data_IF_334932384043
#
_entry.id   IF_334932384043
#
_cell.length_a   1.000
_cell.length_b   1.000
_cell.length_c   1.000
_cell.angle_alpha   90.00
_cell.angle_beta   90.00
_cell.angle_gamma   90.00
#
_symmetry.space_group_name_H-M   'P 1'
#
loop_
_entity.id
_entity.type
_entity.pdbx_description
1 polymer ?
#
# COMPACT_ATOMS: atom_id res chain seq x y z
N UNK A 1 16.59 22.17 10.62
CA UNK A 1 16.07 22.68 11.71
C UNK A 1 14.52 21.97 11.95
N UNK A 2 14.21 21.27 13.19
CA UNK A 2 13.23 20.69 13.11
C UNK A 2 11.90 21.22 12.67
N UNK A 3 11.35 20.95 11.78
CA UNK A 3 9.38 21.38 11.09
C UNK A 3 9.10 20.48 11.94
N UNK A 4 7.90 21.28 12.86
CA UNK A 4 7.05 20.86 13.52
C UNK A 4 6.26 20.53 12.71
N UNK A 5 5.65 18.81 12.97
CA UNK A 5 4.89 18.33 11.91
C UNK A 5 3.48 18.87 12.64
N UNK A 6 2.88 19.92 11.38
CA UNK A 6 1.79 20.28 11.61
C UNK A 6 0.88 19.37 10.88
N UNK A 7 0.02 18.03 11.83
CA UNK A 7 -1.22 17.27 11.55
C UNK A 7 -1.92 18.44 10.96
N UNK A 8 -1.87 18.39 9.58
CA UNK A 8 -2.99 18.93 8.77
C UNK A 8 -4.40 18.14 8.99
N UNK A 9 -5.65 19.54 9.87
CA UNK A 9 -6.62 19.15 10.04
C UNK A 9 -7.44 17.88 9.23
N UNK A 10 -7.80 16.73 9.76
CA UNK A 10 -8.96 16.20 9.55
C UNK A 10 -9.58 15.27 7.92
N UNK A 11 -8.63 15.24 7.40
CA UNK A 11 -8.76 14.27 6.39
C UNK A 11 -8.98 12.68 6.52
N UNK A 12 -9.40 12.37 6.25
CA UNK A 12 -9.51 10.25 6.51
C UNK A 12 -8.41 10.05 6.17
N UNK A 13 -7.31 9.88 6.98
CA UNK A 13 -5.99 8.81 6.23
C UNK A 13 -6.57 8.07 5.13
N UNK A 14 -7.46 7.37 5.11
CA UNK A 14 -8.12 6.25 3.62
C UNK A 14 -8.40 7.19 2.85
N UNK A 15 -9.29 8.25 2.87
CA UNK A 15 -9.69 8.96 1.40
C UNK A 15 -8.23 9.57 1.05
N UNK A 16 -7.39 10.17 1.73
CA UNK A 16 -6.50 10.62 1.34
C UNK A 16 -5.49 9.16 0.73
N UNK A 17 -5.34 8.30 1.09
CA UNK A 17 -4.71 6.75 0.60
C UNK A 17 -4.98 6.51 -0.91
N UNK A 18 -6.85 6.53 -0.82
CA UNK A 18 -7.20 5.96 -1.76
C UNK A 18 -7.25 7.15 -3.37
N UNK A 19 -6.95 8.60 -3.01
CA UNK A 19 -6.83 9.63 -3.84
C UNK A 19 -5.80 9.29 -4.11
N UNK A 20 -4.40 9.43 -3.20
CA UNK A 20 -3.11 9.28 -4.12
C UNK A 20 -2.94 7.75 -5.05
N UNK A 21 -3.46 6.63 -4.56
CA UNK A 21 -3.46 5.26 -5.35
C UNK A 21 -4.40 5.33 -6.38
N UNK A 22 -5.42 5.97 -6.84
CA UNK A 22 -6.57 5.67 -7.34
C UNK A 22 -7.49 6.90 -7.67
N UNK A 23 -7.14 7.99 -7.23
CA UNK A 23 -8.14 9.03 -7.56
C UNK A 23 -9.15 9.44 -8.94
N UNK A 24 -7.75 9.46 -10.09
CA UNK A 24 -8.43 9.86 -11.39
C UNK A 24 -8.58 7.84 -12.31
N UNK A 25 -8.87 7.05 -11.24
CA UNK A 25 -8.99 6.01 -11.80
C UNK A 25 -10.72 5.12 -12.25
N UNK A 26 -10.45 4.49 -13.41
CA UNK A 26 -11.87 4.52 -14.01
C UNK A 26 -12.12 3.04 -13.77
N UNK A 27 -11.50 2.09 -13.09
CA UNK A 27 -11.08 0.81 -12.98
C UNK A 27 -12.18 0.63 -11.77
N UNK A 28 -12.56 -0.74 -11.25
CA UNK A 28 -13.11 -1.50 -10.20
C UNK A 28 -11.75 -1.60 -9.52
N UNK A 29 -11.73 -1.17 -7.84
CA UNK A 29 -11.19 -1.68 -7.20
C UNK A 29 -11.63 -2.37 -5.88
N UNK A 30 -10.68 -3.16 -5.50
CA UNK A 30 -11.42 -4.21 -4.60
C UNK A 30 -11.15 -3.85 -3.15
N UNK A 31 -11.89 -3.78 -2.25
CA UNK A 31 -12.12 -3.68 -1.11
C UNK A 31 -12.44 -5.01 -0.50
N UNK A 32 -11.22 -5.55 0.90
CA UNK A 32 -11.83 -6.36 1.53
C UNK A 32 -11.44 -6.79 3.00
N UNK A 33 -12.35 -7.05 3.66
CA UNK A 33 -12.32 -7.49 5.10
C UNK A 33 -11.81 -8.42 5.45
N UNK A 34 -11.38 -8.93 6.72
CA UNK A 34 -11.06 -9.89 7.48
C UNK A 34 -11.86 -9.80 8.86
N UNK A 35 -12.77 -10.92 9.52
CA UNK A 35 -13.74 -10.51 10.50
C UNK A 35 -13.23 -11.14 11.14
N UNK A 36 -13.80 -11.08 12.76
CA UNK A 36 -12.80 -11.83 13.84
C UNK A 36 -12.93 -13.04 13.79
N UNK A 37 -13.54 -14.36 12.85
CA UNK A 37 -13.40 -15.34 12.90
C UNK A 37 -12.66 -15.44 12.02
N UNK A 38 -11.96 -14.94 11.18
CA UNK A 38 -11.01 -15.41 10.14
C UNK A 38 -11.42 -15.35 8.94
N UNK A 39 -13.00 -15.15 8.42
CA UNK A 39 -13.26 -15.05 7.49
C UNK A 39 -13.16 -13.55 6.55
N UNK A 40 -12.56 -13.97 5.23
CA UNK A 40 -12.30 -13.51 4.15
C UNK A 40 -13.67 -13.02 2.79
N UNK A 41 -14.07 -11.99 2.92
CA UNK A 41 -14.79 -11.01 2.39
C UNK A 41 -14.48 -9.84 1.55
N UNK A 42 -14.91 -10.00 -0.06
CA UNK A 42 -14.37 -8.50 -0.70
C UNK A 42 -15.72 -8.33 -1.71
N UNK A 43 -15.61 -6.90 -1.90
CA UNK A 43 -16.37 -6.35 -2.78
C UNK A 43 -15.58 -5.57 -3.60
N UNK A 44 -16.28 -5.02 -4.62
CA UNK A 44 -15.28 -4.28 -5.94
C UNK A 44 -16.71 -2.93 -5.87
N UNK A 45 -15.81 -1.27 -6.18
CA UNK A 45 -15.94 -0.51 -6.31
C UNK A 45 -15.41 0.32 -7.21
N UNK A 46 -16.69 1.51 -7.89
CA UNK A 46 -15.29 2.52 -8.30
C UNK A 46 -14.99 3.47 -7.71
N UNK A 47 -13.66 4.41 -7.78
CA UNK A 47 -13.45 5.67 -6.70
C UNK A 47 -14.19 5.72 -6.18
N UNK A 48 -15.66 6.54 -6.77
CA UNK A 48 -16.72 7.67 -5.76
C UNK A 48 -17.48 6.86 -4.94
N UNK A 49 -17.76 5.37 -5.38
CA UNK A 49 -18.31 4.82 -4.52
C UNK A 49 -17.95 3.61 -3.20
N UNK A 50 -16.40 4.02 -3.66
CA UNK A 50 -15.07 3.55 -2.61
C UNK A 50 -14.87 4.28 -1.80
N UNK A 51 -15.02 5.80 -1.90
CA UNK A 51 -14.97 6.95 -0.57
C UNK A 51 -16.10 7.11 -0.36
N UNK A 52 -17.34 6.30 -0.30
CA UNK A 52 -18.39 6.58 0.49
C UNK A 52 -18.19 5.18 1.58
N UNK A 53 -17.61 4.62 1.74
CA UNK A 53 -17.08 3.33 2.29
C UNK A 53 -16.91 3.60 3.52
N UNK A 54 -17.23 2.71 5.13
CA UNK A 54 -16.64 2.62 6.31
C UNK A 54 -15.20 2.15 6.18
N UNK A 55 -13.98 2.35 6.78
CA UNK A 55 -12.37 2.32 6.87
C UNK A 55 -12.23 1.73 8.21
N UNK A 56 -13.12 2.29 8.71
CA UNK A 56 -12.69 2.77 10.97
C UNK A 56 -12.79 1.19 11.47
N UNK A 57 -12.42 0.19 10.85
CA UNK A 57 -12.14 -1.31 11.62
C UNK A 57 -11.39 -1.72 11.33
N UNK A 58 -11.37 -3.08 11.40
CA UNK A 58 -10.15 -3.72 11.69
C UNK A 58 -9.84 -4.54 10.47
N UNK A 59 -8.40 -4.93 10.01
CA UNK A 59 -8.13 -5.77 9.36
C UNK A 59 -8.57 -4.83 7.46
N UNK A 60 -9.07 -4.23 7.25
CA UNK A 60 -9.65 -3.22 5.37
C UNK A 60 -8.06 -3.51 4.78
N UNK A 61 -8.41 -3.30 3.75
CA UNK A 61 -7.50 -3.79 2.84
C UNK A 61 -8.25 -3.35 1.78
N UNK A 62 -7.26 -2.83 0.16
CA UNK A 62 -7.95 -2.27 -0.67
C UNK A 62 -6.70 -3.00 -2.21
N UNK A 63 -6.99 -3.07 -3.46
CA UNK A 63 -6.11 -3.31 -4.24
C UNK A 63 -5.47 -1.96 -4.61
N UNK A 64 -4.00 -2.82 -5.26
CA UNK A 64 -3.18 -2.03 -5.59
C UNK A 64 -3.34 -1.56 -7.19
N UNK A 65 -3.71 -2.21 -7.96
CA UNK A 65 -4.13 -1.95 -9.05
C UNK A 65 -5.82 -2.19 -9.05
N UNK A 66 -6.15 -1.60 -10.52
CA UNK A 66 -7.75 -2.00 -10.55
C UNK A 66 -8.29 -2.69 -12.25
N UNK A 67 -9.20 -2.88 -12.11
CA UNK A 67 -9.96 -4.13 -12.76
C UNK A 67 -11.11 -3.75 -13.74
N UNK A 68 -11.26 -3.91 -15.06
CA UNK A 68 -12.10 -3.65 -15.86
C UNK A 68 -13.89 -4.30 -15.64
N UNK A 69 -13.63 -5.32 -14.99
CA UNK A 69 -15.25 -5.82 -14.27
C UNK A 69 -14.44 -6.36 -12.89
N UNK A 70 -16.09 -6.21 -12.16
CA UNK A 70 -16.05 -6.35 -10.78
C UNK A 70 -15.27 -7.87 -10.08
N UNK A 71 -13.75 -8.35 -10.27
CA UNK A 71 -13.57 -9.02 -10.26
C UNK A 71 -11.56 -9.24 -10.43
N UNK A 72 -10.92 -9.48 -8.82
CA UNK A 72 -10.20 -9.03 -8.26
C UNK A 72 -8.88 -10.29 -9.26
N UNK A 73 -8.38 -10.45 -10.16
CA UNK A 73 -7.41 -11.37 -11.01
C UNK A 73 -6.81 -10.69 -11.87
N UNK A 74 -5.39 -11.55 -11.85
CA UNK A 74 -4.65 -10.97 -13.16
C UNK A 74 -5.25 -10.74 -14.35
N UNK A 75 -5.72 -11.75 -15.42
CA UNK A 75 -6.53 -11.71 -16.42
C UNK A 75 -7.67 -10.22 -16.50
N UNK A 76 -8.11 -9.51 -14.94
CA UNK A 76 -9.03 -8.91 -15.46
C UNK A 76 -8.28 -7.12 -15.31
N UNK A 77 -7.17 -7.01 -14.91
CA UNK A 77 -6.38 -5.94 -14.51
C UNK A 77 -6.63 -4.91 -15.88
N UNK A 78 -7.22 -3.64 -15.76
CA UNK A 78 -7.49 -2.39 -15.96
C UNK A 78 -6.01 -1.43 -15.88
N UNK A 79 -5.79 -1.05 -14.59
CA UNK A 79 -5.02 0.07 -14.48
C UNK A 79 -3.71 -0.82 -13.59
N UNK A 80 -2.49 -0.40 -13.88
CA UNK A 80 -1.43 -0.66 -12.79
C UNK A 80 -1.01 0.59 -12.54
N UNK A 81 -1.02 1.22 -11.23
CA UNK A 81 -1.05 2.98 -10.95
C UNK A 81 0.52 3.03 -9.77
N UNK A 82 0.39 1.73 -9.57
CA UNK A 82 2.12 1.47 -8.17
C UNK A 82 2.63 0.79 -8.31
N UNK A 83 3.86 1.23 -7.58
CA UNK A 83 4.45 -0.35 -7.03
C UNK A 83 4.85 0.44 -5.71
N UNK A 84 5.22 -1.17 -5.39
CA UNK A 84 5.03 -1.12 -3.32
C UNK A 84 5.83 -2.11 -3.04
N UNK A 85 5.84 -1.86 -1.49
CA UNK A 85 7.07 -2.93 -1.04
C UNK A 85 6.16 -3.29 0.45
N UNK A 86 5.72 -4.75 0.89
CA UNK A 86 5.11 -4.48 2.35
C UNK A 86 6.52 -5.06 3.31
N UNK A 87 7.08 -4.16 3.42
CA UNK A 87 8.43 -4.46 4.92
C UNK A 87 7.64 -4.85 6.45
N UNK A 88 7.94 -6.46 6.76
CA UNK A 88 7.67 -7.21 7.86
C UNK A 88 8.65 -6.88 8.77
N UNK A 89 8.73 -5.79 9.17
CA UNK A 89 9.99 -5.45 9.78
C UNK A 89 9.92 -6.13 11.50
N UNK A 90 9.15 -6.77 11.84
CA UNK A 90 9.49 -7.61 13.07
C UNK A 90 9.74 -9.02 12.36
N UNK A 91 10.26 -9.33 11.36
CA UNK A 91 10.76 -10.54 11.51
C UNK A 91 12.51 -10.14 10.93
N UNK A 92 12.78 -8.92 11.66
CA UNK A 92 14.13 -8.81 11.36
C UNK A 92 14.60 -8.18 12.65
N UNK A 93 15.97 -7.74 13.10
CA UNK A 93 16.49 -7.29 14.29
C UNK A 93 16.56 -5.77 13.84
N UNK A 94 15.83 -5.41 12.87
CA UNK A 94 15.76 -3.72 12.94
C UNK A 94 14.13 -3.16 13.40
N UNK A 95 14.66 -2.01 14.08
CA UNK A 95 13.09 -1.07 14.67
C UNK A 95 12.70 -0.58 12.90
N UNK A 96 11.43 -0.23 13.22
CA UNK A 96 11.32 0.76 11.90
C UNK A 96 11.37 2.23 11.68
N UNK A 97 12.31 2.79 12.61
CA UNK A 97 12.33 3.75 12.87
C UNK A 97 14.39 4.14 12.22
N UNK A 98 15.04 2.46 12.78
CA UNK A 98 16.21 2.57 12.28
C UNK A 98 16.13 1.91 10.62
N UNK A 99 15.22 1.25 10.58
CA UNK A 99 14.86 0.99 8.65
C UNK A 99 14.09 2.41 8.24
N UNK A 100 13.82 3.02 8.69
CA UNK A 100 13.61 4.59 8.04
C UNK A 100 14.55 5.49 7.58
N UNK A 101 15.50 5.37 9.03
CA UNK A 101 16.96 6.21 8.85
C UNK A 101 17.67 6.08 7.78
N UNK A 102 18.14 4.52 7.91
CA UNK A 102 18.94 3.75 6.74
C UNK A 102 18.33 3.88 5.47
N UNK A 103 17.17 3.69 4.99
CA UNK A 103 16.34 4.05 4.13
C UNK A 103 16.93 5.47 2.98
N UNK A 104 16.24 6.61 4.32
CA UNK A 104 16.53 8.07 4.30
C UNK A 104 17.95 8.03 3.46
N UNK A 105 19.12 7.47 4.44
CA UNK A 105 20.83 7.77 4.33
C UNK A 105 21.24 7.27 3.48
N UNK A 106 21.02 6.06 2.63
CA UNK A 106 21.64 5.40 1.97
C UNK A 106 20.80 4.24 0.37
N UNK A 107 19.15 4.63 0.79
CA UNK A 107 18.58 4.29 -0.27
C UNK A 107 17.84 5.45 -0.94
N UNK A 108 17.23 6.34 -0.85
CA UNK A 108 16.47 7.28 -1.65
C UNK A 108 17.35 8.03 -2.30
N UNK A 109 16.65 8.45 -3.54
CA UNK A 109 17.44 9.05 -4.11
C UNK A 109 19.10 8.93 -5.38
N UNK A 110 19.14 7.09 -4.44
CA UNK A 110 20.37 6.44 -4.92
C UNK A 110 20.16 5.66 -5.57
N UNK A 111 20.00 4.15 -4.92
CA UNK A 111 19.24 3.01 -5.68
C UNK A 111 17.98 2.54 -5.86
N UNK A 112 16.92 3.47 -4.99
CA UNK A 112 15.59 3.60 -4.90
C UNK A 112 15.16 4.93 -5.13
N UNK A 113 13.81 5.42 -6.11
CA UNK A 113 13.48 6.82 -5.49
C UNK A 113 12.71 6.61 -4.06
N UNK A 114 12.75 8.05 -3.76
CA UNK A 114 11.63 8.23 -2.59
C UNK A 114 10.18 7.89 -2.91
N UNK A 115 9.41 7.17 -1.78
CA UNK A 115 8.06 6.55 -2.34
C UNK A 115 7.23 7.49 -1.66
N UNK A 116 6.01 7.66 -2.66
CA UNK A 116 5.06 8.91 -2.40
C UNK A 116 4.42 8.57 -0.68
N UNK A 117 4.20 7.17 -0.51
CA UNK A 117 3.81 6.96 0.60
C UNK A 117 4.45 5.84 1.37
N UNK A 118 4.60 6.31 2.81
CA UNK A 118 5.00 5.36 3.48
C UNK A 118 4.04 4.83 4.76
N UNK A 119 3.34 3.62 4.96
CA UNK A 119 2.76 3.43 5.78
C UNK A 119 3.13 3.07 7.12
N UNK A 120 2.90 2.97 8.48
CA UNK A 120 2.96 2.22 9.43
C UNK A 120 1.63 1.22 9.06
N UNK A 121 2.00 -0.02 9.12
CA UNK A 121 0.93 -1.11 8.57
C UNK A 121 0.50 -1.76 10.24
N UNK A 122 0.64 -1.27 11.32
CA UNK A 122 1.21 -1.47 13.04
C UNK A 122 2.03 -2.43 13.22
N UNK A 123 2.70 -3.24 12.37
CA UNK A 123 3.64 -4.31 12.55
C UNK A 123 4.62 -3.84 11.57
N UNK A 124 4.45 -3.83 10.31
CA UNK A 124 5.50 -3.27 9.41
C UNK A 124 5.34 -1.93 8.71
N UNK A 125 5.99 -1.95 7.59
CA UNK A 125 5.83 -0.79 6.85
C UNK A 125 5.58 -1.31 5.23
N UNK A 126 4.92 -0.44 4.69
CA UNK A 126 4.21 -0.48 3.53
C UNK A 126 4.85 1.28 2.70
N UNK A 127 6.26 0.86 1.85
CA UNK A 127 6.21 1.71 1.05
C UNK A 127 5.70 1.78 -0.14
N UNK A 128 5.08 3.05 -1.05
CA UNK A 128 4.31 3.07 -2.21
C UNK A 128 5.09 4.10 -3.25
N UNK A 129 5.39 3.51 -4.39
CA UNK A 129 5.11 4.42 -5.42
C UNK A 129 4.25 4.51 -6.64
N UNK A 130 3.76 5.96 -6.35
CA UNK A 130 2.69 6.25 -7.75
C UNK A 130 3.81 6.19 -9.31
N UNK A 131 2.89 5.57 -9.80
CA UNK A 131 3.42 5.86 -11.38
C UNK A 131 2.54 6.02 -12.53
N UNK A 132 2.72 6.60 -13.43
CA UNK A 132 1.12 6.59 -14.49
C UNK A 132 0.58 5.37 -14.26
N UNK A 133 -0.68 5.03 -15.16
CA UNK A 133 -1.13 4.28 -15.11
C UNK A 133 -0.72 3.66 -16.35
N UNK A 134 -0.40 1.70 -16.02
CA UNK A 134 0.02 1.28 -17.13
C UNK A 134 -1.61 0.18 -17.33
N UNK A 135 -1.64 0.14 -18.51
CA UNK A 135 -2.07 -1.26 -18.88
C UNK A 135 -1.60 -2.46 -18.32
N UNK A 136 -2.56 -3.52 -18.53
CA UNK A 136 -1.75 -5.26 -18.24
C UNK A 136 -0.99 -5.63 -19.33
N UNK A 137 -0.28 -4.94 -20.50
CA UNK A 137 0.77 -4.93 -21.41
C UNK A 137 1.98 -5.05 -20.59
N UNK A 138 1.82 -4.18 -19.75
CA UNK A 138 3.73 -3.71 -19.02
C UNK A 138 3.55 -4.54 -17.92
N UNK A 139 2.37 -5.67 -17.53
CA UNK A 139 3.40 -6.80 -16.46
C UNK A 139 3.97 -6.84 -16.59
N UNK A 140 5.12 -6.93 -17.23
CA UNK A 140 6.41 -7.90 -17.47
C UNK A 140 7.56 -6.57 -16.77
N UNK A 141 7.58 -5.42 -17.22
CA UNK A 141 8.18 -4.66 -17.04
C UNK A 141 8.10 -3.67 -15.50
N UNK A 142 6.51 -4.31 -15.20
CA UNK A 142 6.24 -3.47 -13.90
C UNK A 142 6.82 -4.64 -13.04
N UNK A 143 6.44 -5.87 -13.08
CA UNK A 143 7.40 -6.72 -12.48
C UNK A 143 8.44 -7.07 -12.04
N UNK A 144 9.60 -6.85 -13.15
CA UNK A 144 10.69 -6.55 -13.21
C UNK A 144 11.47 -5.13 -12.18
N UNK A 145 10.97 -3.96 -12.12
CA UNK A 145 10.93 -2.90 -11.46
C UNK A 145 10.42 -3.58 -9.68
N UNK A 146 9.14 -3.91 -9.63
CA UNK A 146 8.98 -4.71 -8.54
C UNK A 146 9.67 -5.70 -7.68
N UNK A 147 10.36 -6.61 -8.24
CA UNK A 147 11.24 -7.56 -8.15
C UNK A 147 12.77 -6.40 -7.65
N UNK A 148 12.96 -5.72 -8.83
CA UNK A 148 14.66 -4.74 -8.05
C UNK A 148 13.72 -3.88 -6.42
N UNK A 149 12.69 -3.44 -6.86
CA UNK A 149 12.49 -2.84 -5.26
C UNK A 149 12.59 -3.93 -4.23
N UNK A 150 12.00 -5.34 -3.88
CA UNK A 150 12.44 -6.79 -3.64
C UNK A 150 13.85 -6.71 -3.03
N UNK A 151 14.46 -6.61 -4.04
CA UNK A 151 16.13 -7.06 -4.00
C UNK A 151 17.14 -6.15 -3.32
N UNK A 152 16.83 -4.77 -3.34
CA UNK A 152 16.88 -3.46 -2.85
C UNK A 152 16.68 -3.47 -1.17
N UNK A 153 15.39 -3.91 -0.73
CA UNK A 153 14.87 -3.66 0.20
C UNK A 153 14.73 -5.34 1.10
N UNK A 154 14.85 -6.23 0.85
CA UNK A 154 15.18 -8.02 1.59
C UNK A 154 15.50 -8.01 2.55
N UNK A 155 16.45 -7.20 2.91
CA UNK A 155 17.41 -6.87 4.12
C UNK A 155 16.14 -6.49 5.12
N UNK A 156 15.64 -5.48 4.82
CA UNK A 156 14.19 -4.80 5.49
C UNK A 156 13.14 -5.76 5.64
N UNK A 157 13.31 -7.31 5.82
CA UNK A 157 12.03 -7.89 5.93
C UNK A 157 11.08 -7.97 4.59
N UNK A 158 11.28 -7.16 3.22
CA UNK A 158 10.86 -7.28 2.47
C UNK A 158 9.67 -8.59 2.01
N UNK A 159 8.58 -8.65 1.66
CA UNK A 159 7.37 -9.87 2.01
C UNK A 159 7.58 -10.00 0.60
N UNK A 160 8.81 -11.08 -0.15
CA UNK A 160 8.38 -12.01 -1.43
C UNK A 160 7.05 -12.19 -2.47
N UNK A 161 6.03 -12.71 -0.72
CA UNK A 161 5.04 -13.17 -1.27
C UNK A 161 3.97 -12.33 -1.57
N UNK A 162 4.17 -10.94 -1.50
CA UNK A 162 3.36 -9.51 -1.65
C UNK A 162 4.04 -9.18 -2.72
N UNK A 163 4.40 -9.67 -3.57
CA UNK A 163 4.76 -8.99 -5.08
C UNK A 163 4.34 -8.94 -6.31
N UNK A 164 2.89 -9.88 -6.17
CA UNK A 164 1.78 -9.88 -6.86
C UNK A 164 0.95 -8.32 -7.34
N UNK A 165 0.53 -8.54 -8.63
CA UNK A 165 0.27 -7.02 -9.32
C UNK A 165 -1.19 -6.87 -8.46
N UNK A 166 -2.37 -7.55 -8.24
CA UNK A 166 -3.44 -8.19 -7.76
C UNK A 166 -3.34 -7.52 -6.23
N UNK A 167 -2.63 -7.82 -5.94
CA UNK A 167 -2.10 -6.91 -4.18
C UNK A 167 -3.27 -6.72 -3.70
N UNK A 168 -3.36 -7.08 -2.36
CA UNK A 168 -4.22 -5.75 -1.45
C UNK A 168 -3.76 -5.36 0.19
N UNK A 169 -3.26 -4.45 0.20
CA UNK A 169 -2.71 -4.10 1.29
C UNK A 169 -3.66 -2.84 2.37
N UNK A 170 -2.97 -3.42 3.75
CA UNK A 170 -3.82 -2.27 4.42
C UNK A 170 -4.24 -1.35 4.25
N UNK A 171 -5.51 -0.64 4.32
CA UNK A 171 -5.77 0.97 4.60
C UNK A 171 -5.28 1.65 6.00
N UNK A 172 -4.37 2.99 5.40
CA UNK A 172 -4.22 3.73 6.64
C UNK A 172 -5.74 3.96 7.16
N UNK A 173 -6.08 4.62 8.56
CA UNK A 173 -7.22 4.64 8.96
C UNK A 173 -7.96 2.74 9.51
N UNK A 174 -7.35 2.39 9.24
CA UNK A 174 -8.20 1.09 9.57
C UNK A 174 -7.18 0.23 10.76
N UNK A 175 -7.89 -0.79 11.27
CA UNK A 175 -7.10 -1.05 12.72
C UNK A 175 -6.27 -2.80 12.55
N UNK A 176 -5.33 -2.92 12.50
CA UNK A 176 -4.69 -3.78 12.20
C UNK A 176 -4.89 -4.78 13.75
N UNK A 177 -5.48 -5.85 13.55
CA UNK A 177 -6.09 -6.56 14.85
C UNK A 177 -4.94 -7.31 15.52
N UNK A 178 -4.09 -7.71 14.74
CA UNK A 178 -2.71 -8.18 15.36
C UNK A 178 -1.91 -7.59 16.08
N UNK A 179 -1.73 -6.01 15.90
CA UNK A 179 -1.06 -5.47 16.80
C UNK A 179 -2.24 -4.63 17.60
N UNK A 180 -3.42 -4.55 17.36
CA UNK A 180 -4.50 -3.57 18.06
C UNK A 180 -4.20 -1.84 17.82
N UNK A 181 -3.05 -1.42 16.64
CA UNK A 181 -2.81 -0.57 16.44
C UNK A 181 -3.40 0.08 15.07
N UNK A 182 -3.38 1.15 15.02
CA UNK A 182 -4.06 1.61 13.65
C UNK A 182 -3.22 1.81 13.22
N UNK A 183 -3.05 1.69 11.49
CA UNK A 183 -3.12 1.92 10.32
C UNK A 183 -2.88 3.16 10.21
N UNK A 184 -1.44 4.03 9.47
CA UNK A 184 -1.35 5.56 9.73
C UNK A 184 -0.30 5.50 8.81
N UNK A 185 -0.84 7.14 7.65
CA UNK A 185 0.60 7.58 7.03
C UNK A 185 1.64 8.58 7.46
N UNK A 186 2.62 7.93 7.62
CA UNK A 186 4.39 8.43 8.00
C UNK A 186 4.91 9.43 7.77
N UNK A 187 5.07 9.34 6.23
CA UNK A 187 5.62 10.46 5.50
C UNK A 187 4.90 10.45 4.18
N UNK A 188 5.27 11.34 3.73
CA UNK A 188 4.38 12.03 1.81
C UNK A 188 5.90 13.01 1.64
#
# INVERSE_FOLDING_TARGET
MRNTLIKVDDIDESIEYIDTIHGDSKGWITKAEINKNKEFSQWHYLVGDLLKQDFDKENIYISMSTFYKPMRRIETIKEIGSLFIDLDTYNTKFTKTQILMNLEENYFNRSIPIPNLIIDSGRGLTLVWSIEKVPYKALSLWKAVQEYLYSQLKEFGADRKALDVTRILRVPGSINSKSGTRVTILEK
#
